data_IF_969163869695
#
_entry.id   IF_969163869695
#
_cell.length_a   1.000
_cell.length_b   1.000
_cell.length_c   1.000
_cell.angle_alpha   90.00
_cell.angle_beta   90.00
_cell.angle_gamma   90.00
#
_symmetry.space_group_name_H-M   'P 1'
#
loop_
_entity.id
_entity.type
_entity.pdbx_description
1 polymer ?
#
# COMPACT_ATOMS: atom_id res chain seq x y z
N UNK A 1 -14.36 -14.14 -10.87
CA UNK A 1 -13.71 -14.40 -9.76
C UNK A 1 -13.15 -15.81 -9.25
N UNK A 2 -12.10 -16.10 -8.74
CA UNK A 2 -11.33 -17.03 -8.54
C UNK A 2 -11.96 -18.11 -7.96
N UNK A 3 -12.11 -19.20 -7.95
CA UNK A 3 -13.24 -20.50 -7.34
C UNK A 3 -12.73 -20.35 -5.81
N UNK A 4 -11.36 -20.74 -6.08
CA UNK A 4 -10.60 -20.92 -4.45
C UNK A 4 -10.56 -19.68 -3.49
N UNK A 5 -10.70 -18.28 -3.53
CA UNK A 5 -11.16 -16.87 -3.41
C UNK A 5 -12.24 -17.49 -2.45
N UNK A 6 -13.70 -18.89 -2.64
CA UNK A 6 -14.96 -19.00 -1.27
C UNK A 6 -15.52 -18.24 -1.16
N UNK A 7 -15.41 -17.10 -1.25
CA UNK A 7 -16.70 -16.21 -1.37
C UNK A 7 -16.17 -15.16 0.23
N UNK A 8 -14.89 -15.65 0.21
CA UNK A 8 -13.94 -14.96 1.18
C UNK A 8 -13.54 -13.53 1.01
N UNK A 9 -14.03 -13.25 0.06
CA UNK A 9 -12.93 -11.57 -0.32
C UNK A 9 -13.80 -10.59 -0.32
N UNK A 10 -13.87 -9.73 -0.08
CA UNK A 10 -14.92 -8.90 -0.22
C UNK A 10 -14.46 -8.36 -1.74
N UNK A 11 -15.70 -7.65 -2.46
CA UNK A 11 -15.26 -6.94 -4.08
C UNK A 11 -13.80 -5.82 -3.78
N UNK A 12 -14.45 -4.76 -2.64
CA UNK A 12 -13.65 -4.07 -2.76
C UNK A 12 -12.11 -4.72 -2.48
N UNK A 13 -11.35 -5.73 -2.03
CA UNK A 13 -10.48 -5.85 -1.58
C UNK A 13 -9.72 -6.77 -2.90
N UNK A 14 -10.40 -7.21 -3.53
CA UNK A 14 -10.41 -8.25 -4.97
C UNK A 14 -9.90 -6.92 -6.22
N UNK A 15 -11.04 -5.38 -5.87
CA UNK A 15 -10.33 -4.37 -6.77
C UNK A 15 -9.59 -4.00 -6.16
N UNK A 16 -8.99 -3.89 -4.79
CA UNK A 16 -7.19 -3.54 -5.32
C UNK A 16 -6.66 -4.42 -5.79
N UNK A 17 -6.57 -5.33 -5.10
CA UNK A 17 -5.31 -6.19 -5.75
C UNK A 17 -5.51 -6.31 -7.30
N UNK A 18 -5.98 -6.26 -8.13
CA UNK A 18 -6.22 -6.45 -8.94
C UNK A 18 -5.30 -4.91 -9.74
N UNK A 19 -5.91 -3.46 -9.40
CA UNK A 19 -4.93 -2.40 -9.51
C UNK A 19 -3.93 -2.68 -9.44
N UNK A 20 -3.42 -3.13 -8.01
CA UNK A 20 -2.16 -3.59 -8.01
C UNK A 20 -0.91 -4.31 -8.67
N UNK A 21 -1.45 -5.54 -9.11
CA UNK A 21 -1.62 -6.44 -10.06
C UNK A 21 -1.53 -5.58 -11.62
N UNK A 22 -2.40 -4.94 -11.50
CA UNK A 22 -2.38 -3.99 -12.79
C UNK A 22 -1.08 -3.09 -13.20
N UNK A 23 -0.31 -2.36 -12.05
CA UNK A 23 0.50 -1.55 -12.18
C UNK A 23 1.71 -2.25 -12.32
N UNK A 24 1.78 -3.49 -11.52
CA UNK A 24 3.15 -4.18 -11.55
C UNK A 24 3.34 -5.14 -13.07
N UNK A 25 2.50 -4.43 -13.91
CA UNK A 25 2.49 -5.80 -15.11
C UNK A 25 2.19 -4.73 -16.39
N UNK A 26 2.50 -3.15 -16.39
CA UNK A 26 2.38 -1.96 -17.59
C UNK A 26 3.78 -2.50 -17.69
N UNK A 27 3.88 -1.94 -19.40
CA UNK A 27 4.47 -2.52 -19.76
C UNK A 27 5.80 -1.29 -19.86
N UNK A 28 5.63 -0.29 -19.17
CA UNK A 28 6.35 0.97 -18.89
C UNK A 28 7.20 0.58 -17.63
N UNK A 29 8.46 0.47 -17.71
CA UNK A 29 8.91 0.32 -16.31
C UNK A 29 8.60 1.14 -15.02
N UNK A 30 8.52 2.69 -15.72
CA UNK A 30 8.47 3.91 -14.53
C UNK A 30 7.36 3.69 -13.91
N UNK A 31 6.10 3.10 -14.10
CA UNK A 31 4.84 2.98 -14.20
C UNK A 31 4.75 1.65 -12.47
N UNK A 32 5.71 0.61 -12.77
CA UNK A 32 6.06 -0.64 -11.80
C UNK A 32 6.22 -0.09 -10.40
N UNK A 33 5.42 0.20 -9.42
CA UNK A 33 5.62 0.40 -7.94
C UNK A 33 6.81 -0.31 -7.52
N UNK A 34 7.46 0.19 -6.58
CA UNK A 34 8.65 -0.60 -5.85
C UNK A 34 7.64 -1.87 -4.84
N UNK A 35 8.59 -3.08 -5.11
CA UNK A 35 8.27 -4.01 -4.20
C UNK A 35 7.60 -3.68 -3.17
N UNK A 36 8.34 -2.30 -1.90
CA UNK A 36 8.08 -2.12 -0.66
C UNK A 36 6.38 -2.22 -1.00
N UNK A 37 6.73 -0.68 -1.70
CA UNK A 37 4.83 -0.46 -1.45
C UNK A 37 3.88 -1.32 -1.90
N UNK A 38 3.86 -2.16 -2.68
CA UNK A 38 3.49 -3.59 -3.42
C UNK A 38 3.00 -4.16 -1.38
N UNK A 39 4.21 -4.75 -0.86
CA UNK A 39 3.64 -5.29 0.23
C UNK A 39 3.23 -4.55 1.14
N UNK A 40 3.56 -3.23 1.42
CA UNK A 40 2.82 -2.52 2.42
C UNK A 40 1.47 -1.99 1.75
N UNK A 41 1.14 -2.30 0.63
CA UNK A 41 -0.35 -1.81 -0.03
C UNK A 41 -0.90 -3.52 -0.07
N UNK A 42 -0.32 -4.58 0.40
CA UNK A 42 -0.58 -5.81 0.27
C UNK A 42 -1.71 -6.44 1.94
N UNK A 43 -0.43 -6.02 2.93
CA UNK A 43 -0.34 -6.58 4.22
C UNK A 43 -1.67 -6.26 4.95
N UNK A 44 -2.58 -5.24 5.19
CA UNK A 44 -3.67 -4.64 5.34
C UNK A 44 -4.60 -5.77 5.08
N UNK A 45 -4.82 -6.31 4.09
CA UNK A 45 -6.01 -6.95 3.20
C UNK A 45 -5.37 -7.92 3.44
N UNK A 46 -4.30 -8.69 3.59
CA UNK A 46 -4.16 -10.04 4.45
C UNK A 46 -4.80 -10.22 5.76
N UNK A 47 -4.11 -9.44 6.37
CA UNK A 47 -4.16 -8.93 8.15
C UNK A 47 -5.70 -8.88 8.54
N UNK A 48 -6.61 -8.21 7.65
CA UNK A 48 -8.36 -8.14 7.85
C UNK A 48 -8.88 -9.48 7.77
N UNK A 49 -7.88 -10.59 7.38
CA UNK A 49 -8.92 -11.76 7.30
C UNK A 49 -8.30 -12.95 8.84
N UNK A 50 -7.38 -12.85 9.28
CA UNK A 50 -6.83 -13.11 10.66
C UNK A 50 -7.91 -12.51 11.75
N UNK A 51 -8.14 -13.00 12.94
CA UNK A 51 -8.83 -12.95 13.85
C UNK A 51 -7.82 -12.60 14.66
N UNK A 52 -7.38 -11.21 14.71
CA UNK A 52 -6.34 -10.58 15.74
C UNK A 52 -7.45 -10.59 17.28
N UNK A 53 -6.88 -11.11 18.22
CA UNK A 53 -7.51 -10.63 19.58
C UNK A 53 -7.49 -9.46 19.60
N UNK A 54 -8.38 -8.45 19.61
CA UNK A 54 -8.39 -7.40 20.10
C UNK A 54 -7.68 -6.50 21.40
N UNK A 55 -6.83 -6.34 21.52
CA UNK A 55 -5.97 -5.78 22.69
C UNK A 55 -6.10 -4.26 22.12
N UNK A 56 -7.10 -3.27 22.14
CA UNK A 56 -7.81 -2.23 22.25
C UNK A 56 -6.55 -1.32 23.30
N UNK A 57 -5.70 -0.37 22.62
CA UNK A 57 -5.70 1.02 23.22
C UNK A 57 -4.75 1.96 22.49
N UNK A 58 -5.48 2.92 22.38
CA UNK A 58 -5.45 4.34 21.89
C UNK A 58 -3.62 4.10 22.36
N UNK A 59 -3.19 4.93 21.45
CA UNK A 59 -1.54 5.77 21.60
C UNK A 59 -1.99 7.04 20.51
N UNK A 60 -2.14 8.22 20.79
CA UNK A 60 -2.04 9.43 19.96
C UNK A 60 -0.66 9.39 19.60
N UNK A 61 0.12 9.34 18.84
CA UNK A 61 0.91 10.04 18.33
C UNK A 61 1.11 10.93 17.32
N UNK A 62 1.30 12.18 17.93
CA UNK A 62 1.38 13.39 16.30
C UNK A 62 1.99 12.98 15.18
N UNK A 63 1.59 13.77 14.04
CA UNK A 63 2.71 14.16 13.02
C UNK A 63 3.21 14.92 13.10
N UNK A 64 4.63 14.48 13.13
CA UNK A 64 5.67 15.48 13.83
C UNK A 64 6.12 16.20 12.11
N UNK A 65 5.92 17.34 11.98
CA UNK A 65 5.96 18.31 11.03
C UNK A 65 7.35 18.72 11.04
N UNK A 66 8.38 18.14 9.98
CA UNK A 66 9.99 18.77 9.78
C UNK A 66 9.91 19.67 9.04
N UNK A 67 10.81 20.87 9.56
CA UNK A 67 10.59 22.04 8.76
C UNK A 67 11.14 22.45 7.92
N UNK A 68 11.08 23.44 7.28
CA UNK A 68 11.52 23.88 5.34
C UNK A 68 13.11 23.97 5.74
N UNK A 69 13.75 24.04 4.79
CA UNK A 69 15.16 24.06 4.11
C UNK A 69 15.39 23.59 2.96
N UNK A 70 15.84 24.09 1.64
CA UNK A 70 15.84 25.46 0.95
C UNK A 70 15.72 24.82 -0.05
N UNK A 71 16.10 26.44 -0.75
CA UNK A 71 15.68 26.69 -2.17
C UNK A 71 16.05 26.04 -3.71
N UNK A 72 15.61 25.54 -4.63
CA UNK A 72 15.91 25.71 -5.82
C UNK A 72 17.48 26.08 -6.17
N UNK A 73 17.91 25.58 -7.59
CA UNK A 73 19.46 25.89 -8.20
C UNK A 73 20.50 25.87 -7.58
N UNK A 74 20.94 24.67 -8.48
CA UNK A 74 22.76 24.92 -8.75
C UNK A 74 22.81 23.52 -10.04
N UNK A 75 22.24 23.98 -11.39
CA UNK A 75 23.13 24.32 -12.39
C UNK A 75 24.91 23.78 -12.21
N UNK A 76 24.30 22.99 -13.49
CA UNK A 76 25.83 22.73 -13.89
C UNK A 76 26.92 22.40 -13.06
N UNK A 77 27.90 21.47 -12.97
CA UNK A 77 29.10 21.19 -13.51
C UNK A 77 29.25 19.64 -13.95
#
# INVERSE_FOLDING_TARGET
MDPALDGQYSLKDVIQVAAIAAMCVQPEADYRPLMADVVQSLVPLVKHKLPTPKAGSSSSGAPTPRPPGTPEATLLT
#
